data_IF_725875902573
#
_entry.id   IF_725875902573
#
_cell.length_a   1.000
_cell.length_b   1.000
_cell.length_c   1.000
_cell.angle_alpha   90.00
_cell.angle_beta   90.00
_cell.angle_gamma   90.00
#
_symmetry.space_group_name_H-M   'P 1'
#
loop_
_entity.id
_entity.type
_entity.pdbx_description
1 polymer ?
#
# COMPACT_ATOMS: atom_id res chain seq x y z
N UNK A 1 8.74 -2.24 -14.27
CA UNK A 1 8.80 -3.39 -13.04
C UNK A 1 9.55 -3.54 -11.60
N UNK A 2 9.97 -3.17 -10.70
CA UNK A 2 10.90 -3.80 -10.23
C UNK A 2 11.81 -5.00 -9.79
N UNK A 3 12.79 -5.57 -9.88
CA UNK A 3 13.27 -6.60 -9.64
C UNK A 3 13.27 -6.96 -8.32
N UNK A 4 13.73 -8.28 -7.86
CA UNK A 4 12.78 -9.05 -6.78
C UNK A 4 14.20 -8.50 -6.06
N UNK A 5 15.06 -7.93 -6.25
CA UNK A 5 16.70 -7.25 -5.03
C UNK A 5 16.26 -5.55 -5.34
N UNK A 6 15.19 -5.47 -5.69
CA UNK A 6 14.77 -3.65 -5.72
C UNK A 6 13.40 -3.64 -5.03
N UNK A 7 12.88 -4.52 -4.75
CA UNK A 7 11.12 -4.62 -3.90
C UNK A 7 11.09 -4.81 -2.35
N UNK A 8 12.43 -3.92 -1.83
CA UNK A 8 12.15 -4.03 -0.29
C UNK A 8 10.86 -3.50 0.30
N UNK A 9 10.47 -2.54 -0.44
CA UNK A 9 8.95 -2.35 0.10
C UNK A 9 7.75 -3.62 0.15
N UNK A 10 7.93 -3.94 -1.06
CA UNK A 10 7.28 -5.17 -1.47
C UNK A 10 7.09 -6.23 -0.81
N UNK A 11 8.48 -6.62 -0.35
CA UNK A 11 9.13 -8.07 0.58
C UNK A 11 8.52 -7.21 2.09
N UNK A 12 8.35 -6.18 2.89
CA UNK A 12 8.21 -5.87 3.93
C UNK A 12 6.76 -5.95 4.28
N UNK A 13 6.10 -5.56 2.74
CA UNK A 13 4.61 -5.51 2.65
C UNK A 13 4.18 -7.17 2.70
N UNK A 14 4.21 -8.00 2.38
CA UNK A 14 4.82 -9.37 2.16
C UNK A 14 5.00 -9.97 3.44
N UNK A 15 5.83 -10.36 4.29
CA UNK A 15 6.27 -10.07 5.65
C UNK A 15 5.57 -10.26 6.28
N UNK A 16 5.25 -8.67 6.69
CA UNK A 16 4.01 -8.21 7.45
C UNK A 16 2.95 -8.97 6.93
N UNK A 17 2.25 -9.13 5.70
CA UNK A 17 1.25 -9.68 5.89
C UNK A 17 0.93 -11.12 6.36
N UNK A 18 2.37 -11.86 6.35
CA UNK A 18 2.44 -13.31 6.74
C UNK A 18 2.70 -13.58 8.20
N UNK A 19 2.52 -12.12 8.60
CA UNK A 19 2.60 -12.15 10.47
C UNK A 19 4.24 -12.26 10.70
N UNK A 20 4.97 -11.78 10.19
CA UNK A 20 6.60 -11.76 10.47
C UNK A 20 6.75 -10.21 10.73
N UNK A 21 7.35 -10.32 11.57
CA UNK A 21 7.87 -8.66 12.37
C UNK A 21 8.97 -8.46 11.19
N UNK A 22 8.79 -7.08 11.23
CA UNK A 22 9.48 -6.75 10.46
C UNK A 22 9.75 -4.81 10.52
N UNK A 23 10.68 -4.52 10.36
CA UNK A 23 11.47 -3.29 11.10
C UNK A 23 11.70 -2.54 9.60
N UNK A 24 10.68 -1.36 8.95
CA UNK A 24 11.70 -0.79 8.33
C UNK A 24 12.63 0.10 8.44
N UNK A 25 13.60 -0.03 7.34
CA UNK A 25 14.57 1.20 7.79
C UNK A 25 14.66 2.27 6.73
N UNK A 26 14.12 3.70 6.85
CA UNK A 26 14.49 4.78 6.09
C UNK A 26 15.18 5.84 6.17
N UNK A 27 15.97 5.48 5.03
CA UNK A 27 17.02 6.41 4.72
C UNK A 27 16.74 7.93 3.57
N UNK A 28 17.50 9.12 4.39
CA UNK A 28 17.01 9.72 3.41
C UNK A 28 18.15 10.90 2.80
N UNK A 29 18.24 11.73 2.03
CA UNK A 29 19.09 11.82 1.39
C UNK A 29 19.61 13.14 2.38
N UNK A 30 19.10 13.56 3.27
CA UNK A 30 19.48 14.48 4.18
C UNK A 30 20.12 13.77 5.66
N UNK A 31 20.71 12.85 5.13
CA UNK A 31 21.39 11.87 6.22
C UNK A 31 20.71 11.43 7.69
N UNK A 32 19.16 11.33 7.37
CA UNK A 32 18.34 10.75 8.61
C UNK A 32 18.65 9.18 8.09
N UNK A 33 18.53 8.35 9.35
CA UNK A 33 18.14 6.82 9.28
C UNK A 33 17.34 6.61 10.70
N UNK A 34 15.80 6.30 10.19
CA UNK A 34 14.67 6.48 10.81
C UNK A 34 14.33 4.67 10.79
N UNK A 35 14.74 3.80 12.07
CA UNK A 35 14.03 2.61 12.12
C UNK A 35 12.62 2.76 12.75
N UNK A 36 11.94 1.99 12.12
CA UNK A 36 10.41 2.01 12.40
C UNK A 36 9.50 0.57 12.43
N UNK A 37 9.31 0.15 13.61
CA UNK A 37 8.39 -1.39 13.37
C UNK A 37 6.81 -0.75 13.23
N UNK A 38 6.79 0.49 12.90
CA UNK A 38 4.92 1.09 12.82
C UNK A 38 4.62 1.19 11.53
N UNK A 39 5.50 1.80 10.52
CA UNK A 39 5.17 1.33 9.30
C UNK A 39 4.48 0.26 8.54
N UNK A 40 5.22 -0.37 8.72
CA UNK A 40 4.60 -1.64 8.17
C UNK A 40 3.37 -2.31 8.46
N UNK A 41 2.62 -1.50 10.14
CA UNK A 41 1.59 -1.77 10.09
C UNK A 41 0.54 -0.80 9.35
N UNK A 42 1.06 0.76 9.22
CA UNK A 42 0.35 1.57 8.96
C UNK A 42 -0.12 1.43 7.51
N UNK A 43 0.97 0.79 6.77
CA UNK A 43 0.97 0.46 5.03
C UNK A 43 -0.80 -0.50 4.89
N UNK A 44 -0.32 -1.64 5.96
CA UNK A 44 -1.86 -2.69 6.10
C UNK A 44 -2.83 -2.16 6.82
N UNK A 45 -2.76 -0.97 7.19
CA UNK A 45 -3.65 -0.53 8.48
C UNK A 45 -5.41 -0.70 7.86
N UNK A 46 -6.44 -0.93 9.00
CA UNK A 46 -7.58 -0.49 8.34
C UNK A 46 -8.48 1.15 8.59
N UNK A 47 -9.30 1.63 8.06
CA UNK A 47 -9.81 2.75 7.87
C UNK A 47 -10.38 3.20 9.29
N UNK A 48 -10.28 2.34 10.48
CA UNK A 48 -10.70 3.06 12.14
C UNK A 48 -9.09 3.26 11.98
N UNK A 49 -8.20 3.13 11.97
CA UNK A 49 -6.72 3.11 12.69
C UNK A 49 -6.02 4.87 11.72
N UNK A 50 -6.47 4.92 10.25
CA UNK A 50 -6.35 6.17 9.96
C UNK A 50 -6.15 7.26 10.88
N UNK A 51 -5.81 8.07 10.40
CA UNK A 51 -5.24 9.72 10.72
C UNK A 51 -7.09 10.70 10.23
N UNK A 52 -7.29 11.64 11.27
CA UNK A 52 -8.29 12.04 11.21
C UNK A 52 -7.81 12.46 9.60
N UNK A 53 -6.89 13.21 8.85
CA UNK A 53 -6.75 13.85 8.01
C UNK A 53 -6.84 12.65 6.70
N UNK A 54 -6.72 11.49 6.86
CA UNK A 54 -7.25 10.27 5.58
C UNK A 54 -8.28 10.36 6.13
N UNK A 55 -9.05 9.92 7.18
CA UNK A 55 -10.69 9.38 7.29
C UNK A 55 -11.27 10.63 6.79
N UNK A 56 -11.14 12.13 6.77
CA UNK A 56 -11.65 13.49 5.65
C UNK A 56 -11.31 12.94 4.28
N UNK A 57 -10.35 12.85 4.17
CA UNK A 57 -9.95 12.70 2.80
C UNK A 57 -10.65 11.68 2.34
N UNK A 58 -10.75 10.88 2.95
CA UNK A 58 -12.12 9.71 1.87
C UNK A 58 -13.39 9.57 2.07
N UNK A 59 -13.76 10.84 2.35
CA UNK A 59 -15.23 11.71 2.04
C UNK A 59 -15.31 12.34 0.84
N UNK A 60 -14.41 12.74 0.32
CA UNK A 60 -14.51 13.85 -0.86
C UNK A 60 -14.04 12.24 -2.09
N UNK A 61 -13.93 11.53 -2.02
CA UNK A 61 -13.79 10.30 -3.36
C UNK A 61 -15.26 10.22 -3.96
N UNK A 62 -15.53 10.50 -5.45
CA UNK A 62 -16.50 10.54 -5.84
C UNK A 62 -16.14 9.38 -7.26
N UNK A 63 -17.21 8.97 -7.81
CA UNK A 63 -16.80 8.02 -8.71
C UNK A 63 -15.77 6.59 -9.40
N UNK A 64 -15.62 6.81 -10.27
CA UNK A 64 -14.11 6.16 -10.56
C UNK A 64 -13.10 6.15 -9.73
N UNK A 65 -12.07 5.48 -9.32
CA UNK A 65 -10.95 5.72 -8.42
C UNK A 65 -9.88 5.26 -9.61
N UNK A 66 -8.71 5.72 -9.52
CA UNK A 66 -7.08 5.23 -9.90
C UNK A 66 -6.78 5.25 -8.39
N UNK A 67 -5.74 4.57 -7.94
CA UNK A 67 -5.21 4.27 -6.64
C UNK A 67 -3.33 4.32 -7.03
N UNK A 68 -2.82 5.28 -7.03
CA UNK A 68 -1.46 5.62 -7.86
C UNK A 68 -0.98 4.57 -6.32
N UNK A 69 0.45 3.96 -6.98
CA UNK A 69 0.97 3.40 -5.88
C UNK A 69 0.11 2.70 -3.87
N UNK A 70 -0.26 1.57 -4.59
CA UNK A 70 -1.68 1.30 -4.14
C UNK A 70 -0.94 0.25 -2.59
N UNK A 71 0.37 -0.10 -2.68
CA UNK A 71 0.80 -0.64 -1.82
C UNK A 71 0.31 -2.16 -1.56
N UNK A 72 0.23 -2.25 -0.09
CA UNK A 72 -1.19 -3.59 0.09
C UNK A 72 -2.37 -3.10 -0.23
N UNK A 73 -2.62 -2.10 -0.71
CA UNK A 73 -4.23 -1.95 -0.91
C UNK A 73 -5.36 -1.10 0.19
N UNK A 74 -4.99 -0.38 1.18
CA UNK A 74 -5.34 -0.07 2.09
C UNK A 74 -6.72 0.97 2.08
N UNK A 75 -6.23 1.87 1.14
CA UNK A 75 -7.18 2.62 0.28
C UNK A 75 -8.09 1.59 -0.79
N UNK A 76 -7.66 1.14 -1.69
CA UNK A 76 -8.67 -0.07 -2.85
C UNK A 76 -9.49 -0.56 -1.66
N UNK A 77 -8.96 -1.35 -0.92
CA UNK A 77 -9.98 -1.90 0.11
C UNK A 77 -11.35 -1.31 0.57
N UNK A 78 -10.50 -0.28 1.15
CA UNK A 78 -12.03 0.75 1.93
C UNK A 78 -12.91 1.58 0.63
N UNK A 79 -12.41 1.26 -0.50
CA UNK A 79 -13.09 2.08 -1.03
C UNK A 79 -14.00 1.27 -2.33
N UNK A 80 -13.58 0.32 -2.26
CA UNK A 80 -13.83 -1.22 -3.36
C UNK A 80 -15.08 -1.45 -2.01
N UNK A 81 -14.99 -1.56 -0.77
CA UNK A 81 -16.20 -1.87 0.46
C UNK A 81 -17.47 -1.07 0.65
N UNK A 82 -16.84 0.63 -0.07
CA UNK A 82 -17.89 1.95 -0.19
C UNK A 82 -18.90 1.58 -1.57
N UNK A 83 -18.50 0.74 -2.50
CA UNK A 83 -18.91 0.73 -3.45
C UNK A 83 -18.29 1.54 -5.31
N UNK A 84 -16.92 1.65 -4.71
CA UNK A 84 -16.01 2.52 -6.03
C UNK A 84 -15.53 1.24 -6.87
N UNK A 85 -16.06 2.09 -7.84
CA UNK A 85 -14.94 0.73 -8.90
C UNK A 85 -13.83 1.32 -8.84
N UNK A 86 -12.67 0.88 -7.97
CA UNK A 86 -11.10 1.13 -7.94
C UNK A 86 -10.30 0.25 -8.89
N UNK A 87 -9.68 1.01 -9.92
CA UNK A 87 -8.48 0.73 -10.65
C UNK A 87 -7.23 1.04 -9.64
N UNK A 88 -6.46 -0.65 -8.93
CA UNK A 88 -5.43 -0.09 -8.17
C UNK A 88 -4.24 -0.65 -9.00
N UNK A 89 -2.86 0.43 -8.99
CA UNK A 89 -1.60 0.56 -9.47
C UNK A 89 -0.40 0.24 -8.74
N UNK A 90 0.47 -0.36 -8.92
CA UNK A 90 1.78 -0.13 -8.27
C UNK A 90 2.81 -0.88 -8.84
N UNK A 91 4.17 -0.60 -8.44
CA UNK A 91 5.53 -0.73 -9.16
C UNK A 91 5.89 -1.82 -8.92
N UNK A 92 5.74 -2.38 -7.68
CA UNK A 92 6.42 -3.00 -7.12
C UNK A 92 5.21 -4.57 -7.09
N UNK A 93 5.82 -5.68 -7.79
CA UNK A 93 4.97 -6.83 -8.13
C UNK A 93 4.60 -7.54 -6.48
N UNK A 94 5.38 -7.38 -5.55
CA UNK A 94 5.23 -7.91 -4.48
C UNK A 94 4.07 -7.09 -3.43
N UNK A 95 3.79 -5.95 -3.60
CA UNK A 95 2.88 -5.16 -2.95
C UNK A 95 1.49 -5.48 -3.47
N UNK A 96 1.54 -5.68 -5.28
CA UNK A 96 0.31 -5.61 -6.16
C UNK A 96 0.01 -7.14 -5.61
N UNK A 97 0.93 -8.26 -5.24
CA UNK A 97 0.39 -9.94 -4.70
C UNK A 97 -0.29 -9.60 -3.66
N UNK A 98 0.22 -8.39 -2.68
CA UNK A 98 -0.25 -8.39 -1.13
C UNK A 98 -1.85 -7.51 -1.73
N UNK A 99 -1.51 -6.87 -1.93
CA UNK A 99 -3.42 -6.38 -2.46
C UNK A 99 -3.84 -7.22 -3.31
N UNK A 100 -3.83 -8.00 -4.19
CA UNK A 100 -4.76 -9.31 -4.46
C UNK A 100 -4.80 -10.26 -3.44
N UNK A 101 -4.08 -10.36 -2.49
CA UNK A 101 -4.22 -11.14 -1.87
C UNK A 101 -5.10 -11.33 -0.20
N UNK A 102 -5.24 -9.88 -0.18
CA UNK A 102 -6.06 -8.93 0.70
C UNK A 102 -7.49 -8.76 0.49
N UNK A 103 -7.78 -9.14 -0.94
CA UNK A 103 -9.10 -8.52 -1.29
C UNK A 103 -9.47 -7.64 -2.21
N UNK A 104 -8.40 -6.97 -3.47
CA UNK A 104 -8.08 -5.79 -3.83
C UNK A 104 -9.18 -6.93 -5.35
N UNK A 105 -9.86 -6.14 -6.06
CA UNK A 105 -10.45 -6.86 -7.21
C UNK A 105 -10.00 -6.65 -8.33
N UNK A 106 -9.66 -5.09 -7.95
CA UNK A 106 -8.75 -5.09 -9.87
C UNK A 106 -7.24 -4.21 -9.56
N UNK A 107 -6.22 -4.69 -9.34
CA UNK A 107 -4.71 -4.70 -9.13
C UNK A 107 -4.12 -5.19 -10.43
N UNK A 108 -2.92 -4.53 -10.94
CA UNK A 108 -1.87 -4.30 -11.85
C UNK A 108 -0.73 -3.41 -11.56
N UNK A 109 0.40 -4.18 -11.66
CA UNK A 109 1.74 -3.32 -11.40
C UNK A 109 1.31 -2.45 -12.88
N UNK A 110 2.13 -1.02 -12.56
CA UNK A 110 2.59 0.00 -13.06
C UNK A 110 3.79 -0.22 -14.04
N UNK A 111 3.08 0.21 -15.22
CA UNK A 111 4.64 0.10 -16.63
C UNK A 111 5.33 1.18 -17.15
N UNK A 112 5.88 1.72 -16.97
CA UNK A 112 6.91 2.45 -17.96
C UNK A 112 6.99 1.89 -19.29
N UNK A 113 7.12 3.00 -20.30
CA UNK A 113 7.35 2.68 -21.66
C UNK A 113 8.42 3.73 -21.59
#
# INVERSE_FOLDING_TARGET
MLRDNQDAYGHQLYDFYKGRQVVEIVERDDGLIDPSETYPKYYLSEYKDWSLRERQAARYVKGRVLDIGCGGGRWSLYLQKKGHDVLAVDISPLAVKVCKLRGTAQCQSQVYH
#
